data_IF_543298954884
#
_entry.id   IF_543298954884
#
_cell.length_a   1.000
_cell.length_b   1.000
_cell.length_c   1.000
_cell.angle_alpha   90.00
_cell.angle_beta   90.00
_cell.angle_gamma   90.00
#
_symmetry.space_group_name_H-M   'P 1'
#
loop_
_entity.id
_entity.type
_entity.pdbx_description
1 polymer ?
#
# COMPACT_ATOMS: atom_id res chain seq x y z
N UNK A 1 5.30 -7.81 55.47
CA UNK A 1 6.41 -8.38 55.40
C UNK A 1 6.04 -9.42 54.39
N UNK A 2 6.38 -9.06 53.02
CA UNK A 2 6.40 -9.81 51.50
C UNK A 2 7.50 -9.27 51.06
N UNK A 3 9.15 -9.14 51.00
CA UNK A 3 9.48 -8.38 49.87
C UNK A 3 9.73 -8.93 48.50
N UNK A 4 9.53 -8.28 47.54
CA UNK A 4 9.88 -8.92 46.28
C UNK A 4 11.19 -8.36 45.73
N UNK A 5 12.21 -8.98 45.73
CA UNK A 5 13.58 -8.18 44.95
C UNK A 5 13.42 -8.16 44.00
N UNK A 6 13.27 -6.51 43.47
CA UNK A 6 13.28 -6.32 41.90
C UNK A 6 14.91 -6.47 41.67
N UNK A 7 15.32 -7.59 40.10
CA UNK A 7 16.26 -7.49 39.35
C UNK A 7 16.30 -7.12 38.48
N UNK A 8 17.32 -5.55 38.60
CA UNK A 8 17.50 -4.95 38.13
C UNK A 8 18.55 -5.22 36.91
N UNK A 9 18.14 -5.25 35.52
CA UNK A 9 19.63 -5.90 34.74
C UNK A 9 19.62 -4.82 34.18
N UNK A 10 21.07 -3.95 34.10
CA UNK A 10 21.14 -2.53 33.32
C UNK A 10 21.72 -3.26 31.95
N UNK A 11 20.94 -2.90 30.61
CA UNK A 11 20.91 -2.65 29.16
C UNK A 11 21.64 -1.22 29.11
N UNK A 12 23.22 -1.02 28.76
CA UNK A 12 23.61 0.68 28.13
C UNK A 12 23.43 0.51 26.71
N UNK A 13 22.38 0.89 25.79
CA UNK A 13 22.17 1.05 24.59
C UNK A 13 23.05 2.26 24.56
N UNK A 14 24.24 2.32 23.68
CA UNK A 14 24.53 4.06 23.26
C UNK A 14 23.74 4.20 22.20
N UNK A 15 23.00 5.20 22.31
CA UNK A 15 22.46 6.14 21.20
C UNK A 15 23.57 7.15 20.91
N UNK A 16 23.99 6.96 19.62
CA UNK A 16 24.38 7.73 18.78
C UNK A 16 24.96 7.39 17.19
N UNK A 17 24.87 8.19 16.48
CA UNK A 17 25.62 8.07 14.76
C UNK A 17 26.57 7.08 14.02
N UNK A 18 25.48 6.83 13.14
CA UNK A 18 25.96 6.83 11.78
C UNK A 18 24.69 7.31 11.03
N UNK A 19 25.27 8.01 9.55
CA UNK A 19 24.03 8.76 8.59
C UNK A 19 25.00 7.88 7.34
N UNK A 20 23.93 7.10 6.49
CA UNK A 20 24.75 6.55 5.38
C UNK A 20 24.96 5.38 5.18
N UNK A 21 24.01 4.59 4.36
CA UNK A 21 24.26 3.30 4.03
C UNK A 21 23.09 2.59 3.22
N UNK A 22 23.46 2.49 1.62
CA UNK A 22 22.02 2.10 1.26
C UNK A 22 21.60 0.38 1.40
N UNK A 23 20.65 0.43 0.84
CA UNK A 23 19.79 -0.59 1.08
C UNK A 23 20.24 -2.15 0.61
N UNK A 24 20.96 -3.05 1.42
CA UNK A 24 21.06 -4.45 1.19
C UNK A 24 20.98 -4.93 2.25
N UNK A 25 20.71 -6.02 2.86
CA UNK A 25 20.26 -7.20 3.44
C UNK A 25 18.55 -7.65 4.22
N UNK A 26 18.35 -8.47 3.44
CA UNK A 26 17.59 -9.45 3.38
C UNK A 26 17.46 -10.47 2.99
N UNK A 27 18.46 -11.66 3.25
CA UNK A 27 18.80 -13.16 2.75
C UNK A 27 19.38 -13.82 3.82
N UNK A 28 20.28 -13.58 5.29
CA UNK A 28 20.75 -14.19 6.06
C UNK A 28 20.06 -14.85 7.03
N UNK A 29 19.25 -15.00 7.39
CA UNK A 29 17.98 -15.61 8.44
C UNK A 29 17.97 -17.31 8.35
N UNK A 30 17.58 -17.42 7.04
CA UNK A 30 17.46 -19.18 6.92
C UNK A 30 18.57 -19.41 6.76
N UNK A 31 19.80 -19.56 6.61
CA UNK A 31 20.95 -20.46 6.63
C UNK A 31 21.83 -20.15 7.59
N UNK A 32 22.05 -19.36 8.80
CA UNK A 32 22.48 -19.26 9.84
C UNK A 32 22.74 -20.99 11.13
N UNK A 33 22.68 -21.76 10.93
CA UNK A 33 22.67 -23.12 10.94
C UNK A 33 23.95 -24.22 10.57
N UNK A 34 24.97 -23.14 9.53
CA UNK A 34 25.79 -24.07 8.84
C UNK A 34 27.20 -23.45 8.97
N UNK A 35 27.53 -22.27 9.52
CA UNK A 35 28.70 -21.52 8.86
C UNK A 35 29.34 -20.73 10.48
N UNK A 36 29.87 -21.22 11.51
CA UNK A 36 31.10 -20.69 12.01
C UNK A 36 32.45 -21.34 11.83
N UNK A 37 33.55 -21.62 11.58
CA UNK A 37 34.87 -22.25 11.90
C UNK A 37 35.45 -20.80 12.09
N UNK A 38 36.39 -20.30 12.59
CA UNK A 38 37.43 -18.89 13.04
C UNK A 38 37.83 -18.70 14.43
N UNK A 39 37.80 -18.80 15.42
CA UNK A 39 38.71 -18.42 16.18
C UNK A 39 37.51 -17.65 17.14
N UNK A 40 37.51 -18.15 18.77
CA UNK A 40 38.57 -18.98 19.86
C UNK A 40 37.66 -19.40 20.59
N UNK A 41 36.29 -20.26 20.34
CA UNK A 41 35.46 -20.91 20.91
C UNK A 41 35.09 -22.25 19.84
N UNK A 42 35.73 -23.00 19.83
CA UNK A 42 35.61 -24.31 18.99
C UNK A 42 34.13 -25.06 19.48
N UNK A 43 33.27 -24.36 19.18
CA UNK A 43 32.09 -25.21 19.16
C UNK A 43 32.35 -26.19 17.19
N UNK A 44 32.62 -27.34 17.98
CA UNK A 44 33.16 -28.51 16.72
C UNK A 44 31.50 -28.81 16.05
N UNK A 45 31.78 -28.60 14.44
CA UNK A 45 30.91 -28.13 13.72
C UNK A 45 30.13 -29.77 14.04
N UNK A 46 28.62 -29.87 14.43
CA UNK A 46 28.07 -31.25 14.86
C UNK A 46 28.24 -31.97 13.57
N UNK A 47 28.32 -33.06 13.43
CA UNK A 47 28.91 -34.39 12.99
C UNK A 47 27.14 -34.19 11.78
N UNK A 48 26.06 -33.96 12.41
CA UNK A 48 24.92 -33.76 11.47
C UNK A 48 25.16 -32.61 9.92
N UNK A 49 26.07 -31.73 10.02
CA UNK A 49 25.92 -30.58 9.33
C UNK A 49 26.19 -31.05 8.09
N UNK A 50 27.73 -31.79 8.23
CA UNK A 50 28.90 -32.39 7.15
C UNK A 50 27.76 -33.01 6.58
N UNK A 51 27.21 -33.65 7.09
CA UNK A 51 26.21 -35.19 6.37
C UNK A 51 25.37 -33.90 5.53
N UNK A 52 24.93 -32.98 6.05
CA UNK A 52 23.65 -32.04 5.18
C UNK A 52 23.63 -31.67 4.60
N UNK A 53 24.99 -30.92 4.20
CA UNK A 53 26.23 -30.08 3.17
C UNK A 53 26.40 -31.23 1.99
N UNK A 54 26.71 -32.59 2.41
CA UNK A 54 26.75 -33.66 1.28
C UNK A 54 25.36 -33.77 0.49
N UNK A 55 24.38 -34.08 1.29
CA UNK A 55 23.09 -34.27 1.00
C UNK A 55 22.40 -33.25 -0.23
N UNK A 56 22.80 -32.01 0.32
CA UNK A 56 22.36 -30.65 -0.50
C UNK A 56 22.44 -30.79 -2.23
N UNK A 57 21.71 -30.50 -2.88
CA UNK A 57 21.97 -30.34 -4.25
C UNK A 57 22.68 -29.31 -4.45
N UNK A 58 23.26 -29.70 -6.23
CA UNK A 58 23.85 -28.28 -6.98
C UNK A 58 23.65 -27.34 -6.68
N UNK A 59 22.19 -27.03 -6.52
CA UNK A 59 21.40 -25.67 -6.65
C UNK A 59 21.44 -25.11 -5.27
N UNK A 60 20.66 -25.60 -3.93
CA UNK A 60 21.16 -24.79 -2.91
C UNK A 60 22.93 -24.88 -2.80
N UNK A 61 23.54 -25.84 -2.49
CA UNK A 61 24.99 -25.01 -2.45
C UNK A 61 25.05 -23.86 -2.92
N UNK A 62 25.28 -23.78 -4.62
CA UNK A 62 25.48 -22.35 -5.10
C UNK A 62 24.58 -21.26 -4.43
N UNK A 63 22.98 -21.70 -3.50
CA UNK A 63 22.61 -20.49 -2.91
C UNK A 63 23.57 -20.42 -1.78
N UNK A 64 23.70 -21.24 -1.06
CA UNK A 64 24.39 -21.30 0.17
C UNK A 64 25.88 -20.76 0.13
N UNK A 65 26.92 -21.10 -1.08
CA UNK A 65 27.86 -20.27 -1.61
C UNK A 65 27.92 -18.48 -1.84
N UNK A 66 26.71 -18.26 -2.30
CA UNK A 66 25.98 -17.13 -2.46
C UNK A 66 25.86 -15.88 -1.24
N UNK A 67 25.25 -17.01 0.01
CA UNK A 67 24.92 -16.46 1.19
C UNK A 67 26.17 -16.08 1.76
N UNK A 68 27.19 -17.37 1.83
CA UNK A 68 28.44 -17.48 2.91
C UNK A 68 28.98 -15.97 1.86
N UNK A 69 29.30 -15.78 0.83
CA UNK A 69 30.17 -14.76 0.12
C UNK A 69 29.21 -13.04 0.68
N UNK A 70 27.92 -13.03 0.75
CA UNK A 70 27.25 -12.21 1.05
C UNK A 70 27.54 -11.48 2.63
N UNK A 71 28.07 -12.91 3.45
CA UNK A 71 27.91 -12.73 5.04
C UNK A 71 29.57 -12.08 4.81
N UNK A 72 30.56 -12.86 4.09
CA UNK A 72 31.90 -12.05 4.58
C UNK A 72 32.18 -11.03 3.67
N UNK A 73 31.35 -10.21 2.90
CA UNK A 73 31.99 -8.82 2.19
C UNK A 73 30.96 -8.18 3.91
N UNK A 74 30.23 -8.22 4.80
CA UNK A 74 29.78 -7.30 5.74
C UNK A 74 30.85 -7.11 6.44
N UNK A 75 30.50 -5.82 7.30
CA UNK A 75 32.08 -5.41 8.52
C UNK A 75 32.45 -6.18 9.77
N UNK A 76 33.16 -6.30 10.05
CA UNK A 76 33.69 -7.73 10.78
C UNK A 76 33.02 -7.37 11.97
N UNK A 77 32.58 -6.57 12.80
CA UNK A 77 31.15 -5.74 13.84
C UNK A 77 30.05 -6.14 13.16
N UNK A 78 29.65 -6.30 12.14
CA UNK A 78 28.21 -7.00 11.78
C UNK A 78 28.31 -8.38 11.63
N UNK A 79 29.36 -8.97 11.36
CA UNK A 79 29.67 -10.19 11.23
C UNK A 79 28.90 -10.78 12.65
N UNK A 80 30.23 -10.59 14.06
CA UNK A 80 29.94 -10.94 15.12
C UNK A 80 28.80 -10.58 15.74
N UNK A 81 27.89 -9.44 15.49
CA UNK A 81 26.70 -8.96 15.93
C UNK A 81 25.79 -10.38 15.67
N UNK A 82 26.06 -11.04 13.99
CA UNK A 82 25.13 -12.13 13.66
C UNK A 82 25.33 -13.20 14.17
N UNK A 83 26.71 -13.51 14.56
CA UNK A 83 27.04 -14.42 15.21
C UNK A 83 26.57 -14.86 16.17
N UNK A 84 26.33 -13.55 17.15
CA UNK A 84 26.17 -13.42 18.41
C UNK A 84 24.66 -13.82 18.52
N UNK A 85 23.95 -13.07 17.42
CA UNK A 85 22.52 -13.31 17.83
C UNK A 85 22.12 -14.96 17.70
N UNK A 86 22.88 -15.67 16.16
CA UNK A 86 22.96 -17.06 15.92
C UNK A 86 22.82 -18.19 17.13
N UNK A 87 24.34 -17.89 18.02
CA UNK A 87 24.82 -18.41 18.97
C UNK A 87 23.13 -18.22 20.11
N UNK A 88 22.94 -17.19 20.52
CA UNK A 88 21.29 -16.96 21.54
C UNK A 88 20.26 -17.50 20.70
N UNK A 89 20.09 -17.52 19.76
CA UNK A 89 18.88 -18.09 19.23
C UNK A 89 18.78 -19.70 19.59
N UNK A 90 20.41 -20.33 18.93
CA UNK A 90 20.51 -21.81 18.92
C UNK A 90 20.44 -22.26 20.26
N UNK A 91 20.81 -21.72 21.61
CA UNK A 91 20.94 -21.86 22.83
C UNK A 91 19.72 -21.60 23.78
N UNK A 92 18.51 -21.22 22.90
CA UNK A 92 17.54 -20.65 23.38
C UNK A 92 16.57 -21.93 23.86
N UNK A 93 15.84 -22.56 24.74
CA UNK A 93 14.77 -23.29 24.55
C UNK A 93 13.86 -23.67 23.62
N UNK A 94 13.18 -22.55 23.28
CA UNK A 94 12.74 -22.29 22.12
C UNK A 94 12.92 -21.79 21.01
N UNK A 95 14.02 -23.02 20.46
CA UNK A 95 15.04 -22.40 19.37
C UNK A 95 14.55 -22.63 17.92
N UNK A 96 13.01 -23.50 17.92
CA UNK A 96 12.35 -24.11 16.84
C UNK A 96 11.69 -22.71 16.64
N UNK A 97 10.52 -22.16 17.79
CA UNK A 97 9.64 -21.47 17.45
C UNK A 97 10.67 -20.11 16.96
N UNK A 98 11.14 -19.88 17.68
CA UNK A 98 12.21 -18.75 17.11
C UNK A 98 12.50 -18.20 15.38
N UNK A 99 13.53 -19.23 15.15
CA UNK A 99 13.42 -19.67 13.83
C UNK A 99 12.42 -19.51 13.05
N UNK A 100 11.39 -20.07 13.14
CA UNK A 100 10.01 -20.15 12.70
C UNK A 100 9.41 -18.39 12.34
N UNK A 101 9.59 -18.07 13.84
CA UNK A 101 8.58 -16.37 13.78
C UNK A 101 9.56 -15.36 12.87
N UNK A 102 11.08 -16.34 12.99
CA UNK A 102 12.08 -15.26 12.15
C UNK A 102 11.96 -15.12 10.54
N UNK A 103 11.42 -16.76 10.25
CA UNK A 103 11.45 -16.72 8.90
C UNK A 103 9.92 -16.27 8.04
N UNK A 104 9.07 -16.47 9.37
CA UNK A 104 7.52 -15.97 8.60
C UNK A 104 8.12 -14.39 8.62
N UNK A 105 8.61 -13.75 9.82
CA UNK A 105 8.76 -12.02 9.36
C UNK A 105 9.82 -11.77 8.46
N UNK A 106 10.40 -12.38 7.63
CA UNK A 106 11.28 -11.98 6.66
C UNK A 106 10.82 -12.45 5.26
N UNK A 107 9.81 -13.44 5.28
CA UNK A 107 8.54 -13.50 4.49
C UNK A 107 7.63 -12.68 3.95
N UNK A 108 7.07 -12.52 5.50
CA UNK A 108 5.73 -11.04 5.12
C UNK A 108 6.93 -9.61 5.06
N UNK A 109 7.89 -9.43 5.54
CA UNK A 109 8.89 -8.27 5.06
C UNK A 109 9.06 -8.28 3.87
N UNK A 110 9.02 -9.10 2.90
CA UNK A 110 8.97 -8.92 1.28
C UNK A 110 7.93 -8.52 1.05
N UNK A 111 6.94 -9.15 1.25
CA UNK A 111 5.41 -8.22 1.24
C UNK A 111 5.20 -7.04 1.02
N UNK A 112 5.93 -6.43 1.84
CA UNK A 112 5.89 -4.66 2.00
C UNK A 112 6.58 -4.41 0.94
N UNK A 113 6.18 -2.41 0.81
CA UNK A 113 6.41 -1.79 -0.04
C UNK A 113 7.91 -1.47 0.37
N UNK A 114 8.66 -0.83 -0.01
CA UNK A 114 10.27 0.21 0.08
C UNK A 114 9.57 1.07 1.35
N UNK A 115 8.64 1.86 1.10
CA UNK A 115 8.27 2.85 1.95
C UNK A 115 8.05 2.27 3.17
N UNK A 116 7.46 1.39 3.33
CA UNK A 116 6.75 0.50 4.53
C UNK A 116 7.82 -0.27 5.39
N UNK A 117 8.82 -0.47 4.43
CA UNK A 117 10.18 -1.63 5.37
C UNK A 117 11.38 -0.12 5.70
N UNK A 118 10.80 1.45 4.49
CA UNK A 118 11.82 2.34 5.67
C UNK A 118 11.44 2.60 7.00
N UNK A 119 9.86 2.59 7.27
CA UNK A 119 9.65 2.88 8.53
C UNK A 119 9.87 2.14 9.27
N UNK A 120 9.53 0.88 9.20
CA UNK A 120 10.01 -0.40 10.30
C UNK A 120 11.40 -0.16 10.53
N UNK A 121 12.35 -0.04 9.64
CA UNK A 121 13.76 0.50 10.21
C UNK A 121 13.60 1.26 10.92
N UNK A 122 13.40 2.47 10.99
CA UNK A 122 13.46 3.69 12.06
C UNK A 122 12.61 3.53 13.05
N UNK A 123 12.40 2.57 13.74
CA UNK A 123 11.21 2.24 14.59
C UNK A 123 11.84 1.43 15.76
N UNK A 124 11.63 1.70 16.82
CA UNK A 124 12.22 0.86 18.22
C UNK A 124 11.59 -0.69 17.82
N UNK A 125 12.23 -1.83 18.61
CA UNK A 125 11.45 -3.07 18.77
C UNK A 125 10.31 -2.75 18.97
N UNK A 126 9.52 -2.07 20.20
CA UNK A 126 8.83 -1.96 20.80
C UNK A 126 7.29 -1.07 19.62
N UNK A 127 7.64 -0.32 19.48
CA UNK A 127 6.81 0.62 18.25
C UNK A 127 7.19 -0.12 17.01
N UNK A 128 8.05 -1.00 16.59
CA UNK A 128 8.20 -1.74 15.58
C UNK A 128 6.86 -2.80 15.52
N UNK A 129 6.77 -2.90 16.64
CA UNK A 129 5.28 -4.68 16.99
C UNK A 129 4.64 -3.82 16.57
N UNK A 130 3.91 -2.51 17.18
CA UNK A 130 2.43 -1.93 16.99
C UNK A 130 2.94 -1.77 15.81
N UNK A 131 3.47 -0.94 15.07
CA UNK A 131 3.43 -0.82 13.71
C UNK A 131 3.23 -2.20 12.51
N UNK A 132 3.80 -3.31 13.08
CA UNK A 132 3.53 -4.55 12.35
C UNK A 132 1.91 -4.92 12.54
N UNK A 133 1.49 -5.04 13.66
CA UNK A 133 0.18 -5.00 13.99
C UNK A 133 -0.68 -4.14 13.33
N UNK A 134 -0.77 -2.85 13.03
CA UNK A 134 -1.63 -2.13 12.16
C UNK A 134 -1.04 -2.52 10.77
N UNK A 135 -0.19 -2.65 10.14
CA UNK A 135 0.54 -3.43 8.71
C UNK A 135 -0.41 -4.52 8.45
N UNK A 136 -0.51 -6.06 9.13
CA UNK A 136 -1.12 -6.78 9.26
C UNK A 136 -2.51 -6.80 8.91
N UNK A 137 -3.22 -5.79 9.89
CA UNK A 137 -4.52 -4.68 9.97
C UNK A 137 -4.93 -4.95 8.59
N UNK A 138 -4.30 -3.53 8.54
CA UNK A 138 -4.62 -2.89 7.08
C UNK A 138 -4.73 -3.76 5.51
N UNK A 139 -3.28 -4.93 6.12
CA UNK A 139 -3.27 -6.02 4.95
C UNK A 139 -4.98 -7.00 5.07
N UNK A 140 -5.43 -7.26 6.08
CA UNK A 140 -6.39 -8.17 6.82
C UNK A 140 -7.70 -7.16 5.65
N UNK A 141 -7.83 -6.33 6.11
CA UNK A 141 -9.22 -5.44 6.00
C UNK A 141 -8.81 -5.10 4.68
N UNK A 142 -7.75 -4.73 3.38
CA UNK A 142 -7.70 -4.77 2.44
C UNK A 142 -8.14 -6.09 1.24
N UNK A 143 -7.48 -7.15 2.20
CA UNK A 143 -7.89 -8.09 1.49
C UNK A 143 -9.52 -8.60 1.73
N UNK A 144 -9.95 -8.18 2.79
CA UNK A 144 -11.50 -8.26 2.72
C UNK A 144 -12.07 -7.32 1.82
N UNK A 145 -11.52 -6.39 1.88
CA UNK A 145 -12.37 -5.65 0.51
C UNK A 145 -12.18 -6.02 -1.15
N UNK A 146 -10.58 -6.66 -1.29
CA UNK A 146 -10.64 -6.58 -2.73
C UNK A 146 -10.81 -8.64 -2.73
N UNK A 147 -10.73 -9.28 -1.80
CA UNK A 147 -12.12 -10.55 -1.81
C UNK A 147 -13.57 -9.89 -2.55
N UNK A 148 -13.47 -8.58 -3.12
CA UNK A 148 -14.48 -8.71 -3.76
C UNK A 148 -15.85 -9.24 -3.85
N UNK A 149 -17.02 -9.52 -3.39
CA UNK A 149 -17.91 -10.05 -3.35
C UNK A 149 -18.11 -11.30 -2.52
N UNK A 150 -17.33 -11.84 -1.87
CA UNK A 150 -17.43 -13.45 -1.43
C UNK A 150 -17.21 -12.95 0.24
N UNK A 151 -16.11 -12.36 0.87
CA UNK A 151 -16.19 -12.79 2.41
C UNK A 151 -16.97 -11.44 3.50
N UNK A 152 -16.84 -10.54 3.02
CA UNK A 152 -17.39 -8.99 3.01
C UNK A 152 -18.78 -9.49 2.17
N UNK A 153 -19.72 -10.03 2.87
CA UNK A 153 -21.30 -10.84 2.53
C UNK A 153 -21.92 -8.82 2.25
N UNK A 154 -22.57 -8.47 0.88
CA UNK A 154 -23.25 -7.66 0.34
C UNK A 154 -23.92 -7.29 1.40
N UNK A 155 -24.95 -8.06 2.24
CA UNK A 155 -25.22 -7.15 3.77
C UNK A 155 -24.48 -6.91 4.28
N UNK A 156 -23.21 -7.16 4.90
CA UNK A 156 -22.50 -6.61 5.86
C UNK A 156 -21.91 -5.21 5.57
N UNK A 157 -21.42 -4.64 4.02
CA UNK A 157 -21.68 -3.91 3.67
C UNK A 157 -22.72 -2.55 3.47
N UNK A 158 -23.99 -3.16 3.65
CA UNK A 158 -25.14 -2.17 3.26
C UNK A 158 -25.51 -2.26 5.08
N UNK A 159 -25.05 -3.52 5.86
CA UNK A 159 -25.37 -2.68 7.43
C UNK A 159 -24.51 -1.97 8.11
N UNK A 160 -23.04 -1.81 7.93
CA UNK A 160 -22.05 -1.41 7.59
C UNK A 160 -22.19 0.38 7.39
N UNK A 161 -23.01 0.40 6.01
CA UNK A 161 -23.54 1.69 6.02
C UNK A 161 -24.64 2.52 6.91
N UNK A 162 -25.64 1.32 6.96
CA UNK A 162 -27.11 1.89 7.86
C UNK A 162 -26.32 2.11 8.92
N UNK A 163 -25.53 1.68 9.50
CA UNK A 163 -25.32 1.98 11.09
C UNK A 163 -24.07 3.39 10.69
N UNK A 164 -23.36 3.57 9.86
CA UNK A 164 -22.66 4.80 9.40
C UNK A 164 -23.47 5.86 9.27
N UNK A 165 -24.53 5.75 8.96
CA UNK A 165 -25.41 6.45 8.69
C UNK A 165 -26.11 7.29 10.02
N UNK A 166 -26.69 6.05 10.60
CA UNK A 166 -27.27 6.27 12.24
C UNK A 166 -26.05 7.31 13.10
N UNK A 167 -25.09 6.57 13.13
CA UNK A 167 -23.61 7.44 14.11
C UNK A 167 -23.99 8.65 12.96
N UNK A 168 -23.84 8.63 11.76
CA UNK A 168 -23.43 10.33 11.63
C UNK A 168 -24.70 11.12 11.59
N UNK A 169 -25.71 10.78 12.29
CA UNK A 169 -26.68 11.57 12.70
C UNK A 169 -26.73 11.68 14.11
N UNK A 170 -26.18 10.64 14.96
CA UNK A 170 -25.88 10.84 16.36
C UNK A 170 -24.95 12.03 16.69
N UNK A 171 -23.40 11.90 16.15
CA UNK A 171 -22.27 12.55 16.23
C UNK A 171 -22.37 13.72 15.07
N UNK A 172 -23.75 13.78 14.91
CA UNK A 172 -23.43 15.39 13.45
C UNK A 172 -22.04 16.27 14.07
N UNK A 173 -22.77 16.97 15.23
CA UNK A 173 -21.60 18.00 16.06
C UNK A 173 -20.45 17.50 15.90
N UNK A 174 -19.93 16.40 16.05
CA UNK A 174 -18.51 15.98 15.63
C UNK A 174 -17.77 15.95 14.74
N UNK A 175 -18.66 15.24 13.62
CA UNK A 175 -18.10 15.35 12.48
C UNK A 175 -18.23 16.89 12.01
N UNK A 176 -18.94 18.20 12.21
CA UNK A 176 -19.32 19.75 11.95
C UNK A 176 -18.03 19.91 11.98
N UNK A 177 -17.90 20.12 13.22
CA UNK A 177 -16.52 20.58 14.59
C UNK A 177 -14.83 19.76 13.66
N UNK A 178 -15.05 19.12 12.65
CA UNK A 178 -13.96 18.72 12.14
C UNK A 178 -13.42 19.47 10.57
N UNK A 179 -14.59 19.85 10.27
CA UNK A 179 -15.06 20.61 8.88
C UNK A 179 -14.66 22.49 8.98
N UNK A 180 -13.70 23.09 8.42
CA UNK A 180 -13.68 24.46 8.14
C UNK A 180 -14.68 24.85 7.73
N UNK A 181 -15.03 26.21 8.59
CA UNK A 181 -15.91 26.85 9.02
C UNK A 181 -16.76 26.99 7.88
N UNK A 182 -16.22 27.63 6.72
CA UNK A 182 -17.23 27.79 5.62
C UNK A 182 -18.13 26.69 4.85
N UNK A 183 -17.35 25.44 5.15
CA UNK A 183 -17.90 24.12 4.89
C UNK A 183 -18.80 23.52 6.16
N UNK A 184 -18.60 24.01 7.19
CA UNK A 184 -19.27 24.07 8.45
C UNK A 184 -21.26 24.37 8.26
N UNK A 185 -21.12 26.02 8.00
CA UNK A 185 -22.38 26.39 8.22
C UNK A 185 -22.72 26.01 6.70
N UNK A 186 -22.43 25.85 5.45
CA UNK A 186 -23.18 25.46 4.29
C UNK A 186 -23.72 23.84 4.62
N UNK A 187 -23.06 22.88 5.12
CA UNK A 187 -23.80 21.47 5.29
C UNK A 187 -24.64 21.90 6.46
N UNK A 188 -24.40 23.00 7.65
CA UNK A 188 -25.69 23.24 8.80
C UNK A 188 -27.11 23.62 8.32
N UNK A 189 -27.05 24.44 6.72
CA UNK A 189 -27.93 24.87 6.35
C UNK A 189 -29.11 24.06 5.38
N UNK A 190 -28.72 22.84 5.19
CA UNK A 190 -28.68 21.65 4.04
C UNK A 190 -30.07 21.23 4.98
N UNK A 191 -30.84 20.46 4.22
CA UNK A 191 -31.80 19.07 4.63
C UNK A 191 -30.82 17.85 5.61
N UNK A 192 -31.33 17.13 7.04
CA UNK A 192 -30.55 16.57 7.38
C UNK A 192 -30.38 15.29 6.62
N UNK A 193 -31.26 14.87 5.45
CA UNK A 193 -30.70 13.98 4.82
C UNK A 193 -29.13 13.98 3.71
N UNK A 194 -29.40 15.42 3.37
CA UNK A 194 -28.38 15.92 2.36
C UNK A 194 -27.31 16.14 3.04
N UNK A 195 -27.27 15.86 4.42
CA UNK A 195 -26.28 16.52 5.76
C UNK A 195 -25.23 15.67 5.72
N UNK A 196 -26.46 14.17 5.84
CA UNK A 196 -25.65 12.71 6.29
C UNK A 196 -24.80 12.65 5.20
N UNK A 197 -25.50 12.60 4.02
CA UNK A 197 -24.45 12.66 2.70
C UNK A 197 -23.49 13.24 2.45
N UNK A 198 -23.34 14.42 2.93
CA UNK A 198 -22.36 15.20 2.45
C UNK A 198 -20.77 15.22 3.30
N UNK A 199 -21.28 14.72 4.87
CA UNK A 199 -20.16 14.84 6.01
C UNK A 199 -20.24 13.33 5.65
N UNK A 200 -20.55 11.98 5.07
CA UNK A 200 -19.51 11.01 4.86
C UNK A 200 -19.18 11.19 3.24
N UNK A 201 -19.59 11.78 2.44
CA UNK A 201 -18.69 11.92 1.39
C UNK A 201 -17.59 12.89 1.47
N UNK A 202 -17.77 13.90 2.52
CA UNK A 202 -16.34 14.45 2.80
C UNK A 202 -15.53 13.84 3.47
N UNK A 203 -15.74 12.80 4.70
CA UNK A 203 -15.38 11.69 5.11
C UNK A 203 -14.29 10.99 4.59
N UNK A 204 -14.96 10.35 3.05
CA UNK A 204 -14.24 9.71 2.43
C UNK A 204 -12.89 10.06 1.59
N UNK A 205 -13.64 11.16 1.01
CA UNK A 205 -12.52 11.90 0.00
C UNK A 205 -11.40 12.66 0.91
N UNK A 206 -11.41 13.08 1.94
CA UNK A 206 -10.38 13.97 2.34
C UNK A 206 -9.37 13.47 2.93
N UNK A 207 -8.13 13.21 2.71
CA UNK A 207 -7.00 12.20 3.35
C UNK A 207 -6.92 12.11 5.03
N UNK A 208 -7.12 13.85 4.98
CA UNK A 208 -7.09 14.32 6.82
C UNK A 208 -8.08 14.45 7.43
N UNK A 209 -9.52 13.89 6.86
CA UNK A 209 -10.68 13.75 7.49
C UNK A 209 -10.86 12.36 8.55
N UNK A 210 -10.94 12.20 10.08
CA UNK A 210 -10.94 11.28 10.88
C UNK A 210 -12.47 11.37 11.25
N UNK A 211 -13.00 9.86 11.33
CA UNK A 211 -13.85 9.57 11.76
C UNK A 211 -14.06 9.93 13.01
N UNK A 212 -14.93 10.27 13.95
CA UNK A 212 -15.59 10.32 15.54
C UNK A 212 -14.96 8.89 15.64
N UNK A 213 -13.78 8.97 16.44
CA UNK A 213 -13.60 7.39 17.52
C UNK A 213 -15.12 6.87 17.47
N UNK A 214 -15.67 6.15 17.27
CA UNK A 214 -16.99 5.32 17.65
C UNK A 214 -16.78 4.60 19.40
N UNK A 215 -17.32 4.51 20.21
CA UNK A 215 -17.07 4.11 21.40
C UNK A 215 -17.35 2.47 21.26
N UNK A 216 -16.57 2.22 22.31
CA UNK A 216 -16.32 0.98 22.37
C UNK A 216 -17.62 0.29 22.62
N UNK A 217 -18.81 0.54 23.04
CA UNK A 217 -20.41 -0.32 23.13
C UNK A 217 -20.62 0.03 21.76
N UNK A 218 -20.69 1.39 20.63
CA UNK A 218 -21.25 1.33 19.81
C UNK A 218 -20.06 0.26 18.52
N UNK A 219 -19.33 0.21 18.85
CA UNK A 219 -18.22 -1.01 18.48
C UNK A 219 -19.10 -2.60 18.72
N UNK A 220 -19.32 -2.39 19.84
CA UNK A 220 -19.92 -3.80 20.33
C UNK A 220 -21.19 -4.25 19.06
N UNK A 221 -21.92 -3.03 19.27
CA UNK A 221 -23.21 -3.29 18.48
C UNK A 221 -22.91 -3.23 17.24
N UNK A 222 -22.00 -2.84 16.25
CA UNK A 222 -21.81 -2.92 14.77
C UNK A 222 -21.10 -4.41 14.55
N UNK A 223 -20.27 -5.47 15.78
CA UNK A 223 -19.96 -6.81 15.34
C UNK A 223 -20.81 -7.41 15.75
N UNK A 224 -21.85 -7.26 16.57
CA UNK A 224 -23.27 -8.16 16.89
C UNK A 224 -23.52 -8.19 15.49
N UNK A 225 -23.77 -6.95 14.44
CA UNK A 225 -24.59 -7.30 13.26
C UNK A 225 -24.22 -7.37 12.44
N UNK A 226 -22.72 -7.92 12.42
CA UNK A 226 -22.05 -8.35 11.88
C UNK A 226 -21.57 -9.60 11.15
N UNK A 227 -21.49 -10.14 9.91
CA UNK A 227 -21.49 -11.49 9.35
C UNK A 227 -20.40 -12.51 10.57
N UNK A 228 -20.23 -13.63 10.73
CA UNK A 228 -19.12 -13.96 11.26
C UNK A 228 -17.47 -14.18 10.49
N UNK A 229 -17.50 -14.04 9.50
CA UNK A 229 -16.17 -13.29 8.93
C UNK A 229 -15.63 -12.20 8.85
N UNK A 230 -16.32 -11.11 8.87
CA UNK A 230 -16.23 -9.93 9.81
C UNK A 230 -15.98 -9.70 11.31
N UNK A 231 -16.64 -10.31 12.06
CA UNK A 231 -16.44 -10.72 13.49
C UNK A 231 -15.07 -11.41 13.18
N UNK A 232 -14.20 -12.55 12.84
CA UNK A 232 -13.13 -13.08 12.95
C UNK A 232 -12.31 -11.93 12.88
N UNK A 233 -12.51 -11.19 11.81
CA UNK A 233 -11.27 -9.86 11.25
C UNK A 233 -10.99 -9.19 12.60
N UNK A 234 -12.26 -8.73 13.40
CA UNK A 234 -12.40 -7.86 14.26
C UNK A 234 -11.80 -8.64 15.95
N UNK A 235 -12.18 -10.06 15.82
CA UNK A 235 -11.86 -10.56 17.69
C UNK A 235 -9.75 -10.84 16.89
N UNK A 236 -8.94 -10.87 15.78
CA UNK A 236 -7.92 -10.86 15.56
C UNK A 236 -6.89 -9.09 16.19
N UNK A 237 -8.23 -7.80 16.81
CA UNK A 237 -7.34 -6.76 17.07
C UNK A 237 -7.27 -7.42 18.70
N UNK A 238 -6.01 -7.38 18.87
CA UNK A 238 -5.45 -7.55 21.03
C UNK A 238 -6.10 -6.80 21.68
N UNK A 239 -6.36 -5.60 20.92
CA UNK A 239 -6.98 -3.97 22.01
C UNK A 239 -8.49 -3.54 21.10
N UNK A 240 -8.83 -3.00 21.87
CA UNK A 240 -10.32 -2.20 22.02
C UNK A 240 -9.72 -0.99 20.56
N UNK A 241 -8.59 -0.45 21.36
CA UNK A 241 -8.64 0.78 20.36
C UNK A 241 -7.69 0.17 18.57
N UNK A 242 -7.48 -0.48 18.44
CA UNK A 242 -7.32 -1.95 17.29
C UNK A 242 -8.52 -1.91 16.44
N UNK A 243 -9.63 -2.64 17.27
CA UNK A 243 -10.77 -3.17 17.26
C UNK A 243 -11.61 -1.92 16.42
N UNK A 244 -11.26 -0.46 17.19
CA UNK A 244 -11.98 1.16 16.29
C UNK A 244 -11.53 1.12 15.09
N UNK A 245 -9.80 0.97 15.21
CA UNK A 245 -9.26 1.33 13.70
C UNK A 245 -9.41 0.44 12.44
N UNK A 246 -9.73 -0.73 12.93
CA UNK A 246 -10.47 -1.95 12.32
C UNK A 246 -11.45 -1.40 11.66
N UNK A 247 -12.62 -1.28 12.64
CA UNK A 247 -14.31 -0.67 12.00
C UNK A 247 -14.20 0.86 11.11
N UNK A 248 -13.39 1.21 11.79
CA UNK A 248 -13.03 3.22 10.45
C UNK A 248 -12.55 2.42 9.86
N UNK A 249 -11.50 1.36 9.27
CA UNK A 249 -11.34 0.95 8.04
C UNK A 249 -11.83 0.41 6.35
N UNK A 250 -12.79 -0.53 7.61
CA UNK A 250 -13.94 -1.23 7.05
C UNK A 250 -14.91 -0.32 6.50
N UNK A 251 -15.38 0.80 7.31
CA UNK A 251 -16.19 1.73 7.09
C UNK A 251 -15.39 2.87 5.70
N UNK A 252 -14.47 2.92 5.75
CA UNK A 252 -13.81 3.74 4.92
C UNK A 252 -13.84 2.89 3.70
N UNK A 253 -13.83 1.36 3.68
CA UNK A 253 -13.51 0.73 2.42
C UNK A 253 -15.29 0.48 1.91
N UNK A 254 -15.89 0.32 2.61
CA UNK A 254 -17.19 -0.37 2.48
C UNK A 254 -18.01 1.01 1.50
N UNK A 255 -18.14 2.40 2.18
CA UNK A 255 -18.35 3.70 1.37
C UNK A 255 -17.47 3.78 -0.04
N UNK A 256 -16.24 3.36 0.01
CA UNK A 256 -15.55 3.34 -1.19
C UNK A 256 -16.43 3.01 -1.75
N UNK A 257 -16.20 1.14 -1.69
CA UNK A 257 -17.46 0.34 -2.85
C UNK A 257 -18.31 0.38 -3.15
N UNK A 258 -19.21 0.97 -2.18
CA UNK A 258 -20.29 1.64 -2.54
C UNK A 258 -20.22 2.54 -3.23
N UNK A 259 -19.76 3.65 -3.07
CA UNK A 259 -19.69 4.94 -4.46
C UNK A 259 -19.11 4.46 -5.35
N UNK A 260 -18.22 3.69 -5.52
CA UNK A 260 -17.70 2.94 -6.76
C UNK A 260 -18.44 2.14 -7.23
N UNK A 261 -19.39 1.35 -6.64
CA UNK A 261 -19.97 0.02 -7.13
C UNK A 261 -21.92 0.74 -7.85
N UNK A 262 -22.22 1.80 -7.31
CA UNK A 262 -23.15 2.49 -7.78
C UNK A 262 -23.54 2.80 -9.76
N UNK A 263 -22.48 2.56 -9.83
CA UNK A 263 -22.38 3.19 -11.35
C UNK A 263 -22.51 1.99 -12.50
N UNK A 264 -23.47 1.79 -12.80
CA UNK A 264 -24.64 0.76 -13.94
C UNK A 264 -23.12 0.51 -15.09
N UNK A 265 -22.86 -0.33 -15.47
CA UNK A 265 -22.51 -0.68 -16.57
C UNK A 265 -22.72 0.20 -17.65
N UNK A 266 -24.01 0.44 -17.68
CA UNK A 266 -25.11 1.90 -18.67
C UNK A 266 -24.14 2.26 -18.76
N UNK A 267 -24.33 3.38 -17.53
CA UNK A 267 -23.71 4.51 -17.28
C UNK A 267 -21.70 4.87 -17.73
N UNK A 268 -20.99 3.88 -17.18
CA UNK A 268 -19.83 3.59 -17.70
C UNK A 268 -19.84 3.17 -19.72
N UNK A 269 -20.45 2.76 -20.23
CA UNK A 269 -21.08 2.91 -21.38
C UNK A 269 -20.98 4.46 -22.11
N UNK A 270 -22.08 5.04 -21.32
CA UNK A 270 -22.79 6.57 -21.90
C UNK A 270 -21.17 7.06 -21.85
N UNK A 271 -20.36 6.97 -21.10
CA UNK A 271 -19.43 7.74 -20.15
C UNK A 271 -18.30 7.57 -21.73
N UNK A 272 -18.27 6.23 -21.72
CA UNK A 272 -17.08 6.26 -22.79
C UNK A 272 -17.67 6.63 -23.92
N UNK A 273 -18.99 6.68 -24.57
CA UNK A 273 -19.28 7.26 -25.93
C UNK A 273 -18.94 8.84 -25.87
N UNK A 274 -19.17 9.57 -24.67
CA UNK A 274 -18.70 10.84 -24.20
C UNK A 274 -17.04 11.40 -24.20
N UNK A 275 -16.56 10.10 -24.44
CA UNK A 275 -15.04 10.07 -24.06
C UNK A 275 -14.31 11.08 -25.52
N UNK A 276 -13.35 12.13 -25.23
CA UNK A 276 -12.91 12.26 -26.69
C UNK A 276 -12.01 10.95 -27.67
N UNK A 277 -11.94 11.20 -28.76
CA UNK A 277 -11.47 10.21 -29.41
C UNK A 277 -10.32 9.26 -28.95
N UNK A 278 -9.06 10.18 -28.58
CA UNK A 278 -8.22 9.78 -28.47
C UNK A 278 -7.76 8.98 -26.72
N UNK A 279 -9.21 9.17 -26.61
CA UNK A 279 -8.75 8.24 -24.98
C UNK A 279 -9.95 6.89 -24.99
N UNK A 280 -11.02 6.99 -26.14
CA UNK A 280 -11.38 5.72 -26.54
C UNK A 280 -10.53 5.09 -27.18
N UNK A 281 -9.27 5.53 -28.11
CA UNK A 281 -8.71 4.65 -28.85
C UNK A 281 -7.52 4.67 -27.03
N UNK A 282 -7.09 5.15 -26.80
CA UNK A 282 -6.03 4.37 -25.51
C UNK A 282 -6.94 3.33 -24.60
N UNK A 283 -8.58 3.50 -24.10
CA UNK A 283 -9.25 2.47 -23.90
C UNK A 283 -9.30 0.96 -24.44
N UNK A 284 -9.49 1.26 -26.30
CA UNK A 284 -9.51 -0.05 -26.88
C UNK A 284 -8.18 -0.65 -27.31
N UNK A 285 -7.01 0.11 -26.61
CA UNK A 285 -5.91 -0.58 -26.63
C UNK A 285 -5.36 -1.47 -25.45
N UNK A 286 -6.15 -1.04 -24.57
CA UNK A 286 -6.10 -2.42 -23.27
C UNK A 286 -7.08 -3.54 -23.35
N UNK A 287 -6.55 -4.34 -22.04
CA UNK A 287 -7.25 -5.50 -22.23
C UNK A 287 -8.70 -5.44 -21.81
N UNK A 288 -9.63 -6.14 -21.13
CA UNK A 288 -10.95 -6.20 -21.29
C UNK A 288 -11.35 -5.56 -20.14
N UNK A 289 -10.75 -6.03 -19.00
CA UNK A 289 -10.53 -5.78 -17.53
C UNK A 289 -9.70 -4.12 -17.21
N UNK A 290 -8.56 -4.68 -17.91
CA UNK A 290 -7.61 -3.07 -17.96
C UNK A 290 -8.45 -1.80 -17.92
N UNK A 291 -9.35 -1.81 -19.32
CA UNK A 291 -10.01 -0.71 -20.03
C UNK A 291 -11.23 -0.51 -19.06
N UNK A 292 -12.00 -1.71 -18.58
CA UNK A 292 -13.20 -1.20 -17.16
C UNK A 292 -12.41 -0.94 -16.04
N UNK A 293 -11.85 -1.08 -15.54
CA UNK A 293 -11.41 -0.73 -14.58
C UNK A 293 -10.24 0.92 -14.30
N UNK A 294 -9.74 1.47 -16.20
CA UNK A 294 -9.65 2.74 -16.20
C UNK A 294 -10.78 3.47 -16.77
N UNK A 295 -11.87 2.76 -17.15
CA UNK A 295 -12.85 3.59 -17.60
C UNK A 295 -13.61 4.43 -16.09
N UNK A 296 -13.38 2.99 -15.09
CA UNK A 296 -14.58 3.16 -14.04
C UNK A 296 -13.45 4.61 -12.85
N UNK A 297 -12.34 4.13 -13.28
CA UNK A 297 -11.70 5.58 -12.35
C UNK A 297 -11.64 6.79 -13.35
N UNK A 298 -11.42 6.72 -14.62
CA UNK A 298 -11.62 8.34 -15.37
C UNK A 298 -13.47 8.83 -14.76
N UNK A 299 -14.31 8.01 -14.65
CA UNK A 299 -15.50 8.28 -14.66
C UNK A 299 -16.08 8.83 -13.42
N UNK A 300 -14.87 8.49 -12.40
CA UNK A 300 -15.01 9.06 -11.02
C UNK A 300 -14.44 10.11 -10.78
N UNK A 301 -13.02 9.86 -11.58
CA UNK A 301 -12.23 11.54 -11.77
C UNK A 301 -13.25 12.46 -12.37
N UNK A 302 -13.95 12.25 -13.58
CA UNK A 302 -14.21 13.10 -14.19
C UNK A 302 -15.90 13.61 -13.38
N UNK A 303 -16.58 12.71 -12.62
CA UNK A 303 -17.96 12.74 -11.56
C UNK A 303 -17.17 13.83 -10.23
N UNK A 304 -15.83 13.40 -10.17
CA UNK A 304 -15.01 14.15 -8.92
C UNK A 304 -15.22 15.46 -9.45
N UNK A 305 -14.53 15.96 -10.89
CA UNK A 305 -14.38 17.22 -10.89
C UNK A 305 -15.62 17.81 -11.47
N UNK A 306 -16.88 17.32 -11.92
CA UNK A 306 -18.51 17.49 -11.87
C UNK A 306 -18.92 18.18 -10.87
N UNK A 307 -18.89 17.25 -9.95
CA UNK A 307 -19.05 17.34 -8.18
C UNK A 307 -18.37 18.04 -7.86
N UNK A 308 -17.06 18.52 -8.02
CA UNK A 308 -16.58 19.91 -7.10
C UNK A 308 -17.20 21.09 -7.94
N UNK A 309 -17.56 21.11 -8.81
CA UNK A 309 -17.70 22.68 -9.40
C UNK A 309 -19.62 22.39 -9.16
N UNK A 310 -20.47 21.41 -8.86
CA UNK A 310 -21.98 21.48 -8.58
C UNK A 310 -21.86 21.49 -6.92
N UNK A 311 -21.06 21.42 -6.10
CA UNK A 311 -20.70 21.39 -4.90
C UNK A 311 -19.92 22.42 -4.12
N UNK A 312 -20.51 23.46 -4.31
CA UNK A 312 -20.00 24.47 -4.01
C UNK A 312 -18.61 24.76 -3.02
N UNK A 313 -18.95 23.81 -1.89
CA UNK A 313 -17.97 23.68 -0.44
C UNK A 313 -16.27 23.16 -1.16
N UNK A 314 -16.44 22.17 -2.34
CA UNK A 314 -15.18 21.69 -2.75
C UNK A 314 -14.30 22.62 -3.64
N UNK A 315 -14.83 23.99 -3.56
CA UNK A 315 -13.94 25.13 -4.72
C UNK A 315 -12.92 25.37 -4.21
N UNK A 316 -12.52 25.13 -2.63
CA UNK A 316 -11.57 25.43 -2.38
C UNK A 316 -10.14 24.36 -2.38
N UNK A 317 -9.97 23.61 -4.23
CA UNK A 317 -8.42 23.48 -4.13
C UNK A 317 -7.56 24.51 -4.26
N UNK A 318 -6.33 24.36 -4.16
CA UNK A 318 -5.54 25.42 -4.25
C UNK A 318 -5.47 26.49 -5.53
N UNK A 319 -5.78 28.07 -5.15
CA UNK A 319 -5.81 28.71 -6.35
C UNK A 319 -4.94 28.16 -7.47
N UNK A 320 -6.41 27.86 -8.22
CA UNK A 320 -5.36 27.54 -10.20
C UNK A 320 -4.40 29.00 -10.28
N UNK A 321 -3.13 28.68 -10.17
CA UNK A 321 -2.43 29.22 -10.47
C UNK A 321 -3.16 30.03 -11.88
N UNK A 322 -3.59 30.70 -11.64
CA UNK A 322 -4.43 31.32 -13.45
C UNK A 322 -2.94 31.00 -14.40
N UNK A 323 -3.55 29.69 -15.44
CA UNK A 323 -3.02 29.58 -16.85
C UNK A 323 -3.38 30.74 -17.32
N UNK A 324 -2.86 31.47 -17.14
CA UNK A 324 -2.39 32.29 -18.25
C UNK A 324 -1.49 31.69 -19.66
N UNK A 325 -2.79 31.58 -20.30
CA UNK A 325 -2.63 30.67 -21.44
C UNK A 325 -1.48 31.90 -22.51
N UNK A 326 -0.49 31.72 -22.50
CA UNK A 326 0.35 32.79 -23.38
C UNK A 326 -0.45 33.31 -24.83
N UNK A 327 -1.26 34.01 -24.57
CA UNK A 327 -2.32 34.06 -25.73
C UNK A 327 -0.93 35.01 -26.46
N UNK A 328 -1.69 34.28 -27.94
CA UNK A 328 -0.94 34.53 -29.14
C UNK A 328 -1.17 35.68 -29.49
N UNK A 329 0.42 36.29 -29.77
CA UNK A 329 0.95 37.27 -30.08
C UNK A 329 0.01 38.30 -31.29
N UNK A 330 -0.57 38.80 -30.78
CA UNK A 330 -0.82 40.32 -31.87
C UNK A 330 0.09 41.09 -32.40
N UNK A 331 0.15 41.24 -33.67
CA UNK A 331 1.28 42.21 -34.28
C UNK A 331 1.29 43.96 -33.69
N UNK A 332 2.24 43.89 -32.39
CA UNK A 332 2.53 45.04 -31.92
C UNK A 332 3.40 46.24 -33.67
N UNK A 333 2.79 46.98 -33.90
CA UNK A 333 3.51 48.16 -34.33
C UNK A 333 3.42 49.34 -33.58
N UNK A 334 4.58 49.34 -33.18
CA UNK A 334 5.17 51.11 -32.87
C UNK A 334 4.99 52.22 -33.70
N UNK A 335 5.49 52.92 -33.10
CA UNK A 335 6.33 53.93 -32.61
C UNK A 335 6.44 54.85 -31.32
N UNK A 336 7.21 56.02 -31.40
CA UNK A 336 8.88 56.44 -31.39
C UNK A 336 9.37 56.79 -29.98
N UNK A 337 10.15 56.25 -29.29
CA UNK A 337 10.91 57.40 -28.66
C UNK A 337 11.45 58.77 -28.79
N UNK A 338 11.31 59.33 -27.71
CA UNK A 338 11.90 60.22 -27.39
C UNK A 338 13.04 60.28 -26.03
N UNK A 339 13.70 61.41 -26.21
CA UNK A 339 15.50 61.37 -25.84
C UNK A 339 15.56 62.41 -24.36
N UNK A 340 17.03 61.83 -24.08
CA UNK A 340 17.61 62.55 -22.84
C UNK A 340 17.22 61.44 -21.30
N UNK A 341 18.50 61.24 -20.58
CA UNK A 341 20.11 61.54 -20.74
C UNK A 341 20.51 60.92 -19.79
N UNK A 342 21.68 59.86 -19.95
CA UNK A 342 22.68 59.83 -19.14
C UNK A 342 23.05 60.87 -18.19
N UNK A 343 24.57 60.81 -17.18
CA UNK A 343 25.33 60.01 -17.20
C UNK A 343 26.21 59.43 -16.13
N UNK A 344 27.38 59.57 -15.76
CA UNK A 344 28.15 58.52 -15.90
C UNK A 344 29.21 57.75 -14.27
N UNK A 345 29.72 56.74 -15.33
CA UNK A 345 31.10 56.38 -14.24
C UNK A 345 30.89 56.50 -12.74
N UNK A 346 31.50 55.45 -11.95
CA UNK A 346 32.54 55.33 -10.97
C UNK A 346 33.10 54.14 -10.70
N UNK A 347 34.34 54.17 -10.42
CA UNK A 347 34.97 52.85 -10.93
C UNK A 347 36.26 52.19 -9.33
N UNK A 348 36.70 50.94 -9.22
CA UNK A 348 37.69 50.45 -8.71
C UNK A 348 37.00 49.92 -7.67
N UNK A 349 37.11 48.75 -7.60
CA UNK A 349 37.91 47.87 -6.43
C UNK A 349 38.69 46.71 -6.67
N UNK A 350 40.18 46.54 -6.80
CA UNK A 350 40.75 45.90 -6.80
C UNK A 350 41.00 44.73 -5.71
N UNK A 351 40.89 43.46 -5.46
CA UNK A 351 41.64 43.00 -4.87
C UNK A 351 41.75 41.27 -4.79
N UNK A 352 42.26 40.52 -4.40
CA UNK A 352 42.89 39.10 -4.88
C UNK A 352 42.83 37.83 -4.52
N UNK A 353 42.83 36.99 -5.67
CA UNK A 353 43.83 35.81 -5.30
C UNK A 353 42.99 34.66 -5.17
N UNK A 354 43.20 33.41 -5.85
CA UNK A 354 42.36 32.10 -5.65
C UNK A 354 42.91 30.89 -6.63
N UNK A 355 43.94 31.15 -7.05
CA UNK A 355 44.50 30.19 -7.67
C UNK A 355 43.52 28.15 -7.50
N UNK A 356 43.41 27.53 -8.72
CA UNK A 356 42.77 26.65 -8.97
C UNK A 356 43.55 25.35 -8.37
N UNK A 357 43.34 24.09 -8.00
CA UNK A 357 43.37 23.36 -9.65
C UNK A 357 42.39 22.62 -10.34
N UNK A 358 42.19 21.86 -11.43
CA UNK A 358 42.64 21.16 -12.02
C UNK A 358 41.77 20.01 -12.50
N UNK A 359 41.05 20.42 -13.28
CA UNK A 359 40.22 19.17 -14.30
C UNK A 359 41.21 18.65 -14.73
N UNK A 360 40.92 17.12 -14.69
CA UNK A 360 41.63 15.90 -15.41
C UNK A 360 41.29 15.64 -16.46
N UNK A 361 41.72 14.63 -17.26
CA UNK A 361 41.54 14.53 -18.58
C UNK A 361 39.93 13.27 -18.97
N UNK A 362 39.45 13.49 -20.19
CA UNK A 362 38.44 12.46 -19.85
C UNK A 362 39.56 11.35 -20.88
N UNK A 363 39.05 9.71 -20.41
CA UNK A 363 39.28 8.60 -21.36
C UNK A 363 37.99 8.36 -21.85
N UNK A 364 38.40 8.23 -23.21
CA UNK A 364 37.90 6.99 -23.85
C UNK A 364 36.75 6.36 -24.44
N UNK A 365 36.01 7.12 -25.91
CA UNK A 365 35.51 6.79 -26.69
C UNK A 365 36.00 5.78 -27.13
N UNK A 366 35.12 3.84 -27.15
CA UNK A 366 35.34 3.15 -27.63
C UNK A 366 34.14 2.28 -28.10
N UNK A 367 34.40 1.72 -29.07
CA UNK A 367 33.41 1.32 -30.47
C UNK A 367 32.71 -0.29 -30.27
N UNK A 368 31.52 -0.52 -30.21
CA UNK A 368 30.75 -1.65 -30.18
C UNK A 368 29.51 -0.86 -31.35
N UNK A 369 28.92 -1.47 -32.19
CA UNK A 369 29.22 -3.04 -32.89
C UNK A 369 28.11 -3.52 -33.52
N UNK A 370 28.03 -3.44 -34.92
CA UNK A 370 27.21 -3.14 -35.82
C UNK A 370 27.06 -5.33 -35.39
N UNK A 371 25.60 -5.91 -35.80
CA UNK A 371 25.56 -7.09 -35.34
C UNK A 371 24.07 -7.18 -35.38
N UNK A 372 23.55 -7.68 -36.47
CA UNK A 372 22.00 -8.04 -36.84
C UNK A 372 22.34 -9.65 -36.70
N UNK A 373 21.06 -10.57 -36.27
CA UNK A 373 20.54 -11.70 -36.76
C UNK A 373 19.38 -11.64 -35.91
N UNK A 374 18.46 -11.92 -36.56
CA UNK A 374 18.01 -12.87 -37.38
C UNK A 374 18.15 -14.37 -37.47
N UNK A 375 17.10 -14.67 -36.47
CA UNK A 375 16.41 -15.99 -36.37
C UNK A 375 14.99 -16.69 -36.19
N UNK A 376 15.02 -17.40 -37.57
CA UNK A 376 13.62 -18.17 -38.10
C UNK A 376 12.87 -19.17 -36.71
N UNK A 377 11.64 -19.18 -36.19
CA UNK A 377 10.85 -20.84 -36.89
C UNK A 377 9.98 -20.47 -36.84
N UNK A 378 9.50 -21.45 -38.16
CA UNK A 378 8.69 -22.61 -38.22
C UNK A 378 8.02 -22.94 -37.29
N UNK A 379 6.90 -22.69 -37.55
CA UNK A 379 6.08 -23.63 -38.54
C UNK A 379 5.75 -25.24 -37.58
N UNK A 380 4.78 -25.69 -37.94
CA UNK A 380 3.89 -26.80 -37.17
C UNK A 380 3.07 -26.39 -35.91
N UNK A 381 2.07 -27.10 -35.67
CA UNK A 381 1.20 -28.12 -36.60
C UNK A 381 -0.41 -28.06 -36.11
N UNK A 382 -0.91 -27.97 -36.86
CA UNK A 382 -2.87 -28.83 -36.66
C UNK A 382 -2.77 -29.90 -36.05
N UNK A 383 -4.11 -30.25 -35.53
CA UNK A 383 -4.25 -31.64 -35.15
C UNK A 383 -4.39 -31.54 -33.53
N UNK A 384 -5.90 -31.18 -33.55
CA UNK A 384 -6.85 -32.20 -31.89
C UNK A 384 -8.52 -31.48 -32.67
N UNK A 385 -8.83 -32.59 -33.52
CA UNK A 385 -10.48 -32.89 -33.06
C UNK A 385 -11.14 -32.95 -32.00
N UNK A 386 -12.66 -33.46 -31.73
CA UNK A 386 -13.77 -32.37 -31.74
C UNK A 386 -14.71 -32.45 -30.38
N UNK A 387 -15.25 -31.70 -30.41
CA UNK A 387 -16.36 -31.42 -29.22
C UNK A 387 -17.41 -32.48 -29.26
N UNK A 388 -17.60 -33.42 -28.11
CA UNK A 388 -18.78 -34.25 -28.15
C UNK A 388 -20.09 -33.35 -27.82
N UNK A 389 -20.88 -33.87 -28.78
CA UNK A 389 -22.63 -33.16 -28.99
C UNK A 389 -22.95 -34.04 -27.57
N UNK A 390 -23.91 -32.91 -26.86
CA UNK A 390 -24.64 -33.42 -25.34
C UNK A 390 -26.12 -33.00 -25.75
N UNK A 391 -26.90 -33.75 -26.36
CA UNK A 391 -28.10 -34.01 -27.19
C UNK A 391 -28.61 -35.54 -26.22
N UNK A 392 -29.90 -35.06 -26.05
CA UNK A 392 -30.99 -36.03 -24.90
C UNK A 392 -30.81 -35.73 -23.43
N UNK A 393 -31.89 -35.89 -22.69
CA UNK A 393 -32.78 -36.14 -22.92
C UNK A 393 -33.55 -35.84 -21.43
N UNK A 394 -35.13 -35.72 -21.43
CA UNK A 394 -35.57 -36.17 -20.51
C UNK A 394 -35.99 -35.29 -19.35
N UNK A 395 -37.31 -34.41 -19.50
CA UNK A 395 -38.44 -34.15 -18.65
C UNK A 395 -39.05 -34.87 -18.37
N UNK A 396 -39.74 -35.15 -16.71
CA UNK A 396 -40.55 -35.89 -16.22
C UNK A 396 -41.51 -35.01 -15.87
N UNK A 397 -43.17 -35.16 -16.59
CA UNK A 397 -43.80 -34.28 -15.79
C UNK A 397 -44.56 -34.90 -14.52
N UNK A 398 -44.79 -34.42 -13.68
CA UNK A 398 -45.48 -34.22 -11.90
C UNK A 398 -46.25 -35.82 -11.87
N UNK A 399 -46.53 -35.24 -10.27
CA UNK A 399 -47.46 -35.02 -10.29
C UNK A 399 -47.86 -33.84 -8.53
N UNK A 400 -48.51 -33.46 -8.80
CA UNK A 400 -50.03 -33.29 -8.21
C UNK A 400 -50.22 -34.11 -7.42
N UNK A 401 -50.14 -33.72 -6.09
CA UNK A 401 -50.81 -34.13 -4.79
C UNK A 401 -51.62 -33.02 -3.66
N UNK A 402 -52.84 -33.05 -3.94
CA UNK A 402 -53.73 -32.19 -2.64
C UNK A 402 -54.90 -33.32 -2.62
N UNK A 403 -55.06 -34.01 -1.62
CA UNK A 403 -56.34 -33.33 -0.71
C UNK A 403 -55.76 -33.57 0.95
N UNK A 404 -56.28 -32.37 1.59
CA UNK A 404 -57.23 -32.25 2.39
C UNK A 404 -56.80 -33.78 3.47
N UNK A 405 -56.26 -33.35 5.03
CA UNK A 405 -57.60 -33.99 5.88
C UNK A 405 -57.00 -33.22 7.86
N UNK A 406 -58.12 -32.55 8.45
CA UNK A 406 -58.04 -32.01 9.57
C UNK A 406 -58.41 -33.01 10.39
N UNK A 407 -57.54 -32.88 11.91
CA UNK A 407 -58.73 -32.14 12.75
C UNK A 407 -57.78 -31.74 13.80
#
# INVERSE_FOLDING_TARGET
MISNPSIGIPLPWPTAACRAARPLLFAVVACATVLLAGADHAVSPEPNDQQRLLAMSAADKAKLAKQKERFEQLPAEEQERIRTLYRQVSQHPDRERLVEVMQRYTDWLADLTSSQRAELRGLSSTARIGQIEQFKLTQAVTQLAASGSSELQADDISKMHRWLEGYTRTHRDAFLNQLPADVRDRVSESPAEIQTRMLLFGAARQPSFRFPTPATEEVVQLEAELSPAAQGVLEQATTPQLKVEIVNSMLKASFSSRWESIVSEDDLQKYAAELPREKQEELESLTREEMHRRLRQMYFASRARHHASRWPFWKGGPPRRDDHEPGEHGPRTGPPRGPGGGPPHGPDDLGPGGMGPGLGPRPGSGPWGDGGRGGRRRGFGEDRDPKPDTRFGGRPESPLDDPSDNP
#
